data_IF_172069204047
#
_entry.id   IF_172069204047
#
_cell.length_a   1.000
_cell.length_b   1.000
_cell.length_c   1.000
_cell.angle_alpha   90.00
_cell.angle_beta   90.00
_cell.angle_gamma   90.00
#
_symmetry.space_group_name_H-M   'P 1'
#
loop_
_entity.id
_entity.type
_entity.pdbx_description
1 polymer ?
#
# COMPACT_ATOMS: atom_id res chain seq x y z
N UNK A 1 -4.96 13.49 7.99
CA UNK A 1 -4.38 12.99 6.30
C UNK A 1 -5.88 12.86 5.57
N UNK A 2 -5.90 13.22 4.02
CA UNK A 2 -6.78 12.97 3.34
C UNK A 2 -6.41 11.62 2.54
N UNK A 3 -7.54 11.69 1.61
CA UNK A 3 -7.56 10.25 1.13
C UNK A 3 -6.19 10.42 -0.02
N UNK A 4 -5.85 11.42 -0.47
CA UNK A 4 -5.00 11.50 -1.57
C UNK A 4 -3.56 11.37 -1.08
N UNK A 5 -3.57 11.80 0.08
CA UNK A 5 -2.24 11.72 0.99
C UNK A 5 -2.20 10.27 1.22
N UNK A 6 -3.22 9.88 2.13
CA UNK A 6 -2.94 8.60 1.78
C UNK A 6 -2.68 7.28 1.13
N UNK A 7 -3.23 7.52 -0.27
CA UNK A 7 -2.87 6.60 -1.13
C UNK A 7 -1.41 6.78 -2.07
N UNK A 8 -0.55 8.43 -1.83
CA UNK A 8 0.25 8.34 -2.33
C UNK A 8 0.87 8.22 -1.64
N UNK A 9 1.03 8.05 -0.42
CA UNK A 9 2.14 7.37 1.00
C UNK A 9 2.10 6.09 1.22
N UNK A 10 1.25 5.62 1.19
CA UNK A 10 0.93 3.69 0.78
C UNK A 10 1.43 3.51 -0.56
N UNK A 11 1.15 4.11 -1.77
CA UNK A 11 1.85 3.33 -2.94
C UNK A 11 3.63 3.84 -2.85
N UNK A 12 3.82 4.95 -2.46
CA UNK A 12 5.46 5.34 -2.17
C UNK A 12 5.90 4.03 -1.40
N UNK A 13 5.35 3.31 -0.36
CA UNK A 13 5.51 2.53 0.25
C UNK A 13 5.69 1.01 -0.53
N UNK A 14 4.38 1.00 -1.11
CA UNK A 14 4.75 -0.43 -2.19
C UNK A 14 5.66 -0.16 -2.37
N UNK A 15 5.97 0.55 -3.51
CA UNK A 15 7.20 0.99 -4.18
C UNK A 15 8.36 0.44 -3.83
N UNK A 16 8.44 1.15 -2.79
CA UNK A 16 9.87 0.31 -1.77
C UNK A 16 10.49 -1.33 -1.22
N UNK A 17 8.95 -1.83 -1.13
CA UNK A 17 8.89 -3.19 -1.06
C UNK A 17 9.21 -3.97 -2.39
N UNK A 18 8.77 -3.43 -3.43
CA UNK A 18 8.92 -3.93 -4.79
C UNK A 18 10.30 -3.72 -5.60
N UNK A 19 11.34 -2.68 -4.90
CA UNK A 19 12.50 -2.92 -4.63
C UNK A 19 13.16 -3.30 -4.19
N UNK A 20 13.05 -4.32 -2.79
CA UNK A 20 13.51 -5.09 -2.04
C UNK A 20 13.30 -6.61 -2.67
N UNK A 21 12.71 -6.43 -3.67
CA UNK A 21 12.19 -7.91 -4.43
C UNK A 21 10.78 -8.42 -3.68
N UNK A 22 10.17 -7.99 -2.97
CA UNK A 22 8.55 -8.26 -2.68
C UNK A 22 7.69 -8.07 -3.51
N UNK A 23 6.98 -8.73 -4.11
CA UNK A 23 5.45 -8.40 -5.34
C UNK A 23 4.56 -9.03 -4.49
N UNK A 24 3.69 -7.51 -5.22
CA UNK A 24 2.06 -7.77 -5.03
C UNK A 24 1.27 -8.85 -5.88
N UNK A 25 1.35 -9.90 -4.83
CA UNK A 25 0.66 -10.96 -5.57
C UNK A 25 1.12 -11.22 -7.03
N UNK A 26 2.12 -10.74 -7.90
CA UNK A 26 2.21 -10.81 -9.02
C UNK A 26 2.16 -9.62 -9.88
N UNK A 27 1.19 -8.77 -9.33
CA UNK A 27 0.40 -7.50 -10.06
C UNK A 27 1.40 -6.82 -9.76
N UNK A 28 1.27 -5.64 -10.69
CA UNK A 28 2.06 -4.16 -10.98
C UNK A 28 1.46 -3.24 -10.17
N UNK A 29 2.71 -2.84 -9.55
CA UNK A 29 2.65 -1.91 -8.06
C UNK A 29 2.13 -0.87 -8.41
N UNK A 30 1.40 -0.30 -9.56
CA UNK A 30 0.51 1.19 -9.73
C UNK A 30 -0.75 0.39 -9.61
N UNK A 31 -1.01 -0.20 -10.34
CA UNK A 31 -2.69 -1.02 -10.51
C UNK A 31 -2.92 -1.66 -9.43
N UNK A 32 -2.08 -2.43 -8.68
CA UNK A 32 -2.42 -2.72 -7.09
C UNK A 32 -2.51 -1.43 -5.91
N UNK A 33 -1.43 -0.47 -6.01
CA UNK A 33 -2.09 0.66 -5.68
C UNK A 33 -3.49 1.36 -5.66
N UNK A 34 -3.53 1.81 -7.14
CA UNK A 34 -5.13 2.22 -7.97
C UNK A 34 -6.22 1.09 -7.07
N UNK A 35 -6.06 0.20 -6.98
CA UNK A 35 -7.15 -0.74 -6.52
C UNK A 35 -7.24 -0.67 -5.07
N UNK A 36 -6.07 -0.81 -4.21
CA UNK A 36 -6.08 -1.48 -2.60
C UNK A 36 -6.03 -0.27 -1.58
N UNK A 37 -5.14 1.05 -2.34
CA UNK A 37 -5.04 2.15 -1.17
C UNK A 37 -6.28 2.57 -1.02
N UNK A 38 -7.41 3.06 -2.03
CA UNK A 38 -9.01 3.46 -1.13
C UNK A 38 -9.53 3.09 -0.43
N UNK A 39 -9.15 1.47 -0.58
CA UNK A 39 -9.65 0.25 0.50
C UNK A 39 -9.22 0.38 1.63
N UNK A 40 -8.25 0.24 1.89
CA UNK A 40 -7.14 0.31 3.03
C UNK A 40 -7.25 2.08 3.93
N UNK A 41 -7.48 3.60 3.29
CA UNK A 41 -8.25 4.40 3.15
C UNK A 41 -9.52 4.19 3.80
N UNK A 42 -10.27 3.85 3.65
CA UNK A 42 -11.21 3.61 4.29
C UNK A 42 -11.80 2.88 5.65
N UNK A 43 -11.11 1.65 5.69
CA UNK A 43 -11.32 0.84 6.53
C UNK A 43 -10.34 0.49 7.42
N UNK A 44 -8.86 1.32 7.22
CA UNK A 44 -7.65 1.23 8.22
C UNK A 44 -6.97 2.62 8.27
N UNK A 45 -7.44 3.55 7.58
CA UNK A 45 -6.98 5.03 7.40
C UNK A 45 -7.20 5.95 8.61
N UNK A 46 -8.18 5.56 9.84
CA UNK A 46 -8.26 6.49 11.04
C UNK A 46 -7.02 5.68 12.34
N UNK A 47 -6.52 4.23 12.13
CA UNK A 47 -6.26 3.46 12.78
C UNK A 47 -4.86 3.06 12.45
N UNK A 48 -4.32 3.36 11.17
CA UNK A 48 -3.07 3.04 10.90
C UNK A 48 -2.47 3.71 10.16
N UNK A 49 -1.21 4.33 9.78
CA UNK A 49 -0.68 4.72 8.86
C UNK A 49 -0.55 4.34 7.64
N UNK A 50 -0.29 4.90 6.10
CA UNK A 50 -0.28 4.40 5.10
C UNK A 50 0.90 3.67 4.84
N UNK A 51 2.13 3.74 5.82
CA UNK A 51 3.53 2.64 5.83
C UNK A 51 3.00 1.53 6.16
N UNK A 52 2.33 1.41 7.77
CA UNK A 52 1.60 0.50 8.45
C UNK A 52 0.69 -0.09 7.38
N UNK A 53 0.08 0.06 6.90
CA UNK A 53 -0.69 -0.67 6.17
C UNK A 53 -0.33 -1.69 4.79
N UNK A 54 1.18 -0.39 4.38
CA UNK A 54 1.65 -1.50 3.20
C UNK A 54 2.73 -2.45 4.21
N UNK A 55 2.91 -2.30 4.87
CA UNK A 55 4.13 -3.29 5.91
C UNK A 55 3.27 -4.46 6.16
N UNK A 56 2.60 -4.22 6.95
CA UNK A 56 1.40 -5.56 6.92
C UNK A 56 1.31 -6.13 6.18
N UNK A 57 0.59 -5.24 4.95
CA UNK A 57 0.64 -6.72 3.59
C UNK A 57 1.10 -6.75 3.04
N UNK A 58 2.31 -5.91 2.75
CA UNK A 58 3.83 -6.82 2.21
C UNK A 58 4.19 -7.81 2.95
N UNK A 59 4.16 -7.92 4.28
CA UNK A 59 4.28 -9.62 4.70
C UNK A 59 3.41 -10.71 3.78
N UNK A 60 2.61 -10.29 3.47
CA UNK A 60 2.04 -11.64 2.77
C UNK A 60 2.53 -11.82 0.91
N UNK A 61 3.63 -11.05 1.01
CA UNK A 61 3.47 -10.91 -0.27
C UNK A 61 4.77 -12.22 -0.64
N UNK A 62 5.27 -12.63 -2.07
CA UNK A 62 6.10 -13.50 -2.07
C UNK A 62 7.55 -12.71 -2.77
#
# INVERSE_FOLDING_TARGET
>A
MTKEEFCERFCQRVTLHCRTGRRPFGLDPKAYCDKIAPIYWRELGKELSPEECADQDAAYWP
#
